data_IF_178348244845
#
_entry.id   IF_178348244845
#
_cell.length_a   1.000
_cell.length_b   1.000
_cell.length_c   1.000
_cell.angle_alpha   90.00
_cell.angle_beta   90.00
_cell.angle_gamma   90.00
#
_symmetry.space_group_name_H-M   'P 1'
#
loop_
_entity.id
_entity.type
_entity.pdbx_description
1 polymer ?
#
# COMPACT_ATOMS: atom_id res chain seq x y z
N UNK A 1 -3.89 12.47 -3.03
CA UNK A 1 -3.47 11.15 -2.51
C UNK A 1 -4.20 10.16 -1.99
N UNK A 2 -3.92 9.16 -1.94
CA UNK A 2 -5.32 8.30 -1.43
C UNK A 2 -5.23 8.02 -0.21
N UNK A 3 -5.96 7.36 0.47
CA UNK A 3 -5.55 6.63 1.97
C UNK A 3 -4.69 4.99 1.58
N UNK A 4 -3.99 5.04 2.74
CA UNK A 4 -2.89 4.14 2.90
C UNK A 4 -3.95 2.95 2.86
N UNK A 5 -4.62 2.40 3.33
CA UNK A 5 -5.37 1.33 3.05
C UNK A 5 -6.25 0.98 1.74
N UNK A 6 -6.30 2.17 1.13
CA UNK A 6 -6.94 2.05 -0.49
C UNK A 6 -5.72 1.72 -1.33
N UNK A 7 -4.53 2.22 -1.13
CA UNK A 7 -3.48 1.79 -2.14
C UNK A 7 -2.43 1.03 -2.04
N UNK A 8 -2.87 0.53 -0.96
CA UNK A 8 -2.65 -1.55 -0.38
C UNK A 8 -3.61 -2.23 -1.18
N UNK A 9 -5.17 -2.20 -1.26
CA UNK A 9 -5.81 -2.54 -2.09
C UNK A 9 -5.51 -2.94 -3.20
N UNK A 10 -5.40 -1.61 -3.75
CA UNK A 10 -5.24 -1.36 -5.15
C UNK A 10 -3.76 -1.61 -5.75
N UNK A 11 -2.83 -2.16 -4.63
CA UNK A 11 -1.94 -2.66 -5.24
C UNK A 11 -1.99 -4.29 -5.19
N UNK A 12 -2.89 -4.47 -4.46
CA UNK A 12 -3.52 -6.16 -4.26
C UNK A 12 -2.51 -6.86 -3.36
N UNK A 13 -2.59 -6.25 -1.97
CA UNK A 13 -2.08 -6.81 -0.58
C UNK A 13 -3.54 -7.51 0.05
N UNK A 14 -4.86 -6.84 -0.55
CA UNK A 14 -6.00 -8.06 0.06
C UNK A 14 -6.93 -7.02 0.09
N UNK A 15 -7.73 -7.07 0.87
CA UNK A 15 -9.33 -6.29 1.07
C UNK A 15 -8.86 -5.00 1.81
N UNK A 16 -9.36 -4.29 2.20
CA UNK A 16 -9.19 -2.75 2.98
C UNK A 16 -8.68 -3.37 4.20
N UNK A 17 -10.05 -4.35 4.66
CA UNK A 17 -9.69 -4.69 5.95
C UNK A 17 -8.37 -5.13 6.15
N UNK A 18 -7.96 -6.13 5.43
CA UNK A 18 -6.67 -7.13 5.76
C UNK A 18 -5.70 -5.97 5.48
N UNK A 19 -5.78 -4.45 4.64
CA UNK A 19 -4.85 -3.90 4.47
C UNK A 19 -4.66 -3.12 6.01
N UNK A 20 -5.91 -2.44 6.50
CA UNK A 20 -6.00 -1.98 8.05
C UNK A 20 -4.81 -2.91 8.96
N UNK A 21 -5.51 -4.45 8.87
CA UNK A 21 -4.47 -5.02 10.02
C UNK A 21 -2.99 -5.08 9.95
N UNK A 22 -2.59 -4.90 8.62
CA UNK A 22 -1.28 -5.01 8.24
C UNK A 22 -0.70 -3.65 8.59
N UNK A 23 -1.44 -2.70 8.85
CA UNK A 23 -1.25 -0.99 9.52
C UNK A 23 -1.00 -1.45 10.75
N UNK A 24 -2.14 -1.60 11.35
CA UNK A 24 -2.03 -1.70 12.68
C UNK A 24 -1.23 -2.99 13.43
N UNK A 25 -0.68 -3.80 13.10
CA UNK A 25 0.99 -4.70 13.52
C UNK A 25 1.62 -4.02 12.95
N UNK A 26 2.08 -2.61 12.33
CA UNK A 26 3.03 -1.95 12.04
C UNK A 26 3.84 -2.81 11.09
N UNK A 27 3.69 -3.51 10.16
CA UNK A 27 3.71 -4.33 8.82
C UNK A 27 4.00 -3.35 7.81
N UNK A 28 3.82 -2.56 7.55
CA UNK A 28 3.61 -1.12 6.09
C UNK A 28 4.52 -0.12 7.02
N UNK A 29 5.68 0.28 5.89
CA UNK A 29 6.32 1.60 6.23
C UNK A 29 5.99 2.15 4.69
N UNK A 30 5.86 3.32 5.39
CA UNK A 30 5.85 5.18 3.60
C UNK A 30 6.88 5.70 4.62
N UNK A 31 7.91 5.72 3.42
CA UNK A 31 9.21 6.27 3.42
C UNK A 31 10.29 6.03 4.66
N UNK A 32 10.35 4.53 4.81
CA UNK A 32 10.77 4.19 6.07
C UNK A 32 10.04 4.24 7.49
N UNK A 33 9.46 4.88 7.69
CA UNK A 33 8.42 5.27 9.24
C UNK A 33 7.30 3.98 8.67
N UNK A 34 7.00 4.15 10.26
CA UNK A 34 5.60 2.71 10.54
C UNK A 34 4.84 3.06 9.96
N UNK A 35 3.98 2.56 9.37
CA UNK A 35 2.49 3.95 9.03
C UNK A 35 1.52 3.54 9.94
N UNK A 36 0.81 4.86 10.26
CA UNK A 36 -0.67 4.56 11.14
C UNK A 36 -1.77 4.47 10.21
N UNK A 37 -3.07 4.26 10.77
CA UNK A 37 -4.17 4.16 10.42
C UNK A 37 -4.77 5.49 10.07
N UNK A 38 -5.05 5.57 8.70
CA UNK A 38 -5.70 7.08 8.29
C UNK A 38 -4.45 7.70 7.55
N UNK A 39 -3.19 7.36 7.20
CA UNK A 39 -2.07 7.74 6.91
C UNK A 39 -2.32 7.72 5.28
N UNK A 40 -1.76 9.04 4.54
CA UNK A 40 -2.33 9.03 3.36
C UNK A 40 -1.00 8.78 2.21
N UNK A 41 -0.77 8.25 1.70
CA UNK A 41 0.45 8.63 0.14
C UNK A 41 -0.10 8.91 -0.79
N UNK A 42 1.03 9.12 -1.81
CA UNK A 42 0.76 9.40 -3.16
C UNK A 42 1.65 8.49 -3.69
N UNK A 43 1.63 8.74 -5.21
CA UNK A 43 2.14 8.05 -6.26
C UNK A 43 3.76 7.75 -6.38
N UNK A 44 4.65 9.27 -5.38
CA UNK A 44 6.36 9.50 -4.94
C UNK A 44 6.37 8.82 -3.86
N UNK A 45 5.78 8.14 -2.76
CA UNK A 45 5.75 7.48 -1.39
C UNK A 45 6.55 6.05 -1.94
N UNK A 46 6.92 5.88 -1.21
CA UNK A 46 7.51 4.72 -0.78
C UNK A 46 7.14 3.71 0.04
N UNK A 47 6.17 2.94 -0.05
CA UNK A 47 5.36 2.26 0.72
C UNK A 47 5.98 1.01 0.84
N UNK A 48 5.97 0.15 1.80
CA UNK A 48 6.61 -1.06 1.62
C UNK A 48 6.25 -1.88 2.73
N UNK A 49 5.49 -3.36 2.60
CA UNK A 49 4.97 -4.34 3.69
C UNK A 49 6.11 -5.39 3.74
N UNK A 50 6.15 -5.64 5.18
CA UNK A 50 7.15 -6.64 5.79
C UNK A 50 8.66 -6.41 4.51
N UNK A 51 8.92 -5.20 4.41
CA UNK A 51 10.55 -5.13 4.23
C UNK A 51 10.14 -6.00 2.56
N UNK A 52 9.03 -5.62 1.90
CA UNK A 52 9.10 -5.92 0.44
C UNK A 52 8.32 -4.15 -0.02
N UNK A 53 8.73 -3.91 -1.45
CA UNK A 53 7.92 -2.54 -1.28
C UNK A 53 6.79 -2.85 -2.64
N UNK A 54 5.86 -2.24 -2.03
CA UNK A 54 4.43 -2.13 -2.39
C UNK A 54 4.51 -0.80 -3.63
N UNK A 55 3.80 -1.82 -4.78
CA UNK A 55 3.47 -0.23 -5.73
C UNK A 55 2.37 -0.65 -6.99
N UNK A 56 1.76 0.16 -6.98
CA UNK A 56 0.74 0.15 -8.09
C UNK A 56 0.86 -0.47 -9.66
N UNK A 57 0.17 -1.52 -9.87
CA UNK A 57 0.66 -2.13 -10.81
C UNK A 57 -1.07 -1.87 -12.34
N UNK A 58 -0.90 -0.83 -12.07
CA UNK A 58 -2.12 -0.57 -12.90
C UNK A 58 -1.80 -0.63 -14.18
N UNK A 59 -0.69 -0.15 -14.45
CA UNK A 59 0.03 -0.47 -16.19
C UNK A 59 0.25 -1.88 -16.73
N UNK A 60 0.32 -2.73 -15.62
CA UNK A 60 0.21 -4.36 -15.89
C UNK A 60 -1.10 -4.76 -16.57
N UNK A 61 -2.17 -4.21 -16.52
CA UNK A 61 -3.06 -4.16 -16.86
C UNK A 61 -3.18 -4.22 -18.55
N UNK A 62 -2.77 -3.37 -19.27
CA UNK A 62 -2.39 -3.00 -20.56
C UNK A 62 -1.97 -3.82 -21.32
N UNK A 63 -0.66 -4.66 -20.35
CA UNK A 63 -0.29 -5.43 -21.55
C UNK A 63 -0.99 -6.91 -21.94
N UNK A 64 -1.94 -6.93 -20.95
CA UNK A 64 -3.04 -8.10 -21.89
C UNK A 64 -3.24 -8.16 -23.05
N UNK A 65 -3.16 -7.26 -23.88
CA UNK A 65 -4.10 -6.42 -24.82
C UNK A 65 -3.22 -6.94 -25.66
#
# INVERSE_FOLDING_TARGET
MLRLQKYLAQAGLGSRRSCEQLIKDRKILVNGDVAELGAKVSESDEVYCEGKKVSLKIADLKVIM
#
